data_IF_733137713379
#
_entry.id   IF_733137713379
#
_cell.length_a   1.000
_cell.length_b   1.000
_cell.length_c   1.000
_cell.angle_alpha   90.00
_cell.angle_beta   90.00
_cell.angle_gamma   90.00
#
_symmetry.space_group_name_H-M   'P 1'
#
loop_
_entity.id
_entity.type
_entity.pdbx_description
1 polymer ?
#
# COMPACT_ATOMS: atom_id res chain seq x y z
N UNK A 1 -11.30 -8.28 16.82
CA UNK A 1 -10.24 -9.27 17.48
C UNK A 1 -9.23 -8.20 17.48
N UNK A 2 -7.95 -9.12 18.48
CA UNK A 2 -7.20 -8.47 18.69
C UNK A 2 -5.94 -8.66 17.17
N UNK A 3 -5.22 -7.99 16.80
CA UNK A 3 -3.63 -8.00 15.77
C UNK A 3 -3.47 -8.93 16.10
N UNK A 4 -2.97 -10.18 15.48
CA UNK A 4 -2.53 -11.61 15.79
C UNK A 4 -0.63 -11.05 16.94
N UNK A 5 -0.03 -10.17 16.09
CA UNK A 5 1.14 -9.91 16.09
C UNK A 5 1.20 -9.44 17.84
N UNK A 6 -0.18 -8.30 18.32
CA UNK A 6 -0.15 -8.51 19.79
C UNK A 6 -0.80 -9.58 20.48
N UNK A 7 -1.54 -10.70 20.13
CA UNK A 7 -1.54 -11.53 20.95
C UNK A 7 -0.85 -12.55 21.11
N UNK A 8 0.11 -13.17 20.12
CA UNK A 8 1.66 -13.57 20.59
C UNK A 8 2.81 -12.97 21.22
N UNK A 9 2.51 -12.19 21.43
CA UNK A 9 3.69 -11.13 21.66
C UNK A 9 3.84 -10.76 23.05
N UNK A 10 2.34 -10.71 23.85
CA UNK A 10 2.39 -9.97 24.80
C UNK A 10 2.69 -8.65 24.98
N UNK A 11 2.49 -8.02 24.31
CA UNK A 11 3.41 -6.22 24.51
C UNK A 11 1.94 -5.65 24.51
N UNK A 12 1.71 -5.09 25.93
CA UNK A 12 0.40 -4.74 26.46
C UNK A 12 1.12 -3.11 26.84
N UNK A 13 1.86 -2.36 27.09
CA UNK A 13 2.26 -1.38 27.31
C UNK A 13 2.79 -0.63 25.63
N UNK A 14 2.40 0.34 25.41
CA UNK A 14 3.03 1.55 23.99
C UNK A 14 3.67 2.73 24.19
N UNK A 15 4.39 3.06 23.80
CA UNK A 15 4.95 4.38 24.11
C UNK A 15 4.49 5.20 22.40
N UNK A 16 3.43 6.42 23.33
CA UNK A 16 2.88 7.39 22.21
C UNK A 16 3.19 8.59 22.48
N UNK A 17 2.73 9.28 21.40
CA UNK A 17 2.87 10.86 21.24
C UNK A 17 4.70 11.11 21.17
N UNK A 18 5.68 10.65 20.56
CA UNK A 18 7.14 10.33 20.61
C UNK A 18 7.75 9.51 22.09
N UNK A 19 6.98 9.01 22.40
CA UNK A 19 7.77 8.53 23.95
C UNK A 19 7.21 9.26 25.46
N UNK A 20 6.14 9.87 25.02
CA UNK A 20 5.37 10.94 26.17
C UNK A 20 4.94 10.13 26.99
N UNK A 21 4.11 9.11 26.22
CA UNK A 21 2.79 8.47 26.97
C UNK A 21 3.01 7.13 27.05
N UNK A 22 3.03 6.22 28.13
CA UNK A 22 3.21 4.96 27.90
C UNK A 22 1.54 4.38 28.70
N UNK A 23 1.14 3.17 27.43
CA UNK A 23 -0.27 3.54 27.57
C UNK A 23 -0.54 1.79 27.39
N UNK A 24 -1.78 0.89 28.57
CA UNK A 24 -1.59 -0.73 28.42
C UNK A 24 -3.17 -0.54 27.33
N UNK A 25 -2.41 -0.95 26.26
CA UNK A 25 -3.34 -0.86 24.92
C UNK A 25 -5.05 -1.76 25.29
N UNK A 26 -4.51 -2.80 26.44
CA UNK A 26 -5.37 -3.59 26.62
C UNK A 26 -6.38 -3.00 27.48
N UNK A 27 -6.15 -1.98 28.42
CA UNK A 27 -7.10 -0.89 29.42
C UNK A 27 -8.20 -1.16 28.49
N UNK A 28 -9.33 -0.67 28.67
CA UNK A 28 -10.88 0.15 28.27
C UNK A 28 -10.29 1.62 28.24
N UNK A 29 -9.77 1.95 29.25
CA UNK A 29 -9.50 3.46 29.29
C UNK A 29 -8.09 3.94 28.95
N UNK A 30 -7.67 4.72 28.44
CA UNK A 30 -6.74 5.85 28.25
C UNK A 30 -6.23 6.79 29.00
N UNK A 31 -5.30 6.98 28.97
CA UNK A 31 -4.85 8.64 29.56
C UNK A 31 -5.25 9.51 28.52
N UNK A 32 -5.55 10.80 29.39
CA UNK A 32 -5.47 11.80 27.85
C UNK A 32 -3.71 11.81 27.40
N UNK A 33 -3.76 11.79 26.12
CA UNK A 33 -2.82 12.06 25.41
C UNK A 33 -2.46 13.35 24.91
N UNK A 34 -2.13 13.96 25.98
CA UNK A 34 -1.88 15.43 25.67
C UNK A 34 -1.01 16.48 24.99
N UNK A 35 0.03 15.26 24.47
CA UNK A 35 0.88 16.04 23.29
C UNK A 35 0.56 15.34 22.22
N UNK A 36 -0.56 14.78 22.01
CA UNK A 36 -1.12 14.09 20.38
C UNK A 36 -2.33 15.46 19.92
N UNK A 37 -2.68 16.22 21.01
CA UNK A 37 -3.88 16.73 21.08
C UNK A 37 -5.37 16.35 20.20
N UNK A 38 -5.17 15.09 20.68
CA UNK A 38 -6.43 14.53 20.23
C UNK A 38 -7.97 14.84 20.66
N UNK A 39 -8.87 15.13 19.87
CA UNK A 39 -10.61 15.54 20.39
C UNK A 39 -10.60 13.75 20.87
N UNK A 40 -12.03 13.74 21.70
CA UNK A 40 -12.30 12.12 21.75
C UNK A 40 -12.38 11.60 20.71
N UNK A 41 -13.04 11.92 19.46
CA UNK A 41 -13.66 10.97 18.21
C UNK A 41 -12.02 10.66 17.83
N UNK A 42 -11.10 11.15 17.95
CA UNK A 42 -9.63 10.76 16.94
C UNK A 42 -9.02 10.18 18.09
N UNK A 43 -9.28 9.78 19.38
CA UNK A 43 -8.89 9.16 20.51
C UNK A 43 -9.24 8.18 20.37
N UNK A 44 -10.57 7.54 20.50
CA UNK A 44 -11.38 6.67 20.33
C UNK A 44 -10.99 5.98 18.68
N UNK A 45 -11.18 6.55 17.74
CA UNK A 45 -10.46 5.84 16.57
C UNK A 45 -9.01 5.65 16.67
N UNK A 46 -8.46 5.73 17.11
CA UNK A 46 -6.90 5.94 17.69
C UNK A 46 -6.67 4.66 18.23
N UNK A 47 -7.20 4.59 19.31
CA UNK A 47 -7.25 3.24 20.71
C UNK A 47 -7.97 1.89 19.49
N UNK A 48 -9.43 2.24 19.13
CA UNK A 48 -9.93 1.07 18.10
C UNK A 48 -8.03 0.69 16.98
N UNK A 49 -7.40 1.37 15.96
CA UNK A 49 -6.88 1.39 15.00
C UNK A 49 -5.59 0.77 15.95
N UNK A 50 -5.27 0.82 16.60
CA UNK A 50 -4.23 -0.09 17.69
C UNK A 50 -4.46 -1.34 18.20
N UNK A 51 -5.54 -1.35 18.26
CA UNK A 51 -6.68 -3.04 19.41
C UNK A 51 -7.51 -3.56 18.15
N UNK A 52 -7.62 -3.81 17.17
CA UNK A 52 -8.54 -4.08 16.44
C UNK A 52 -8.15 -4.92 14.95
N UNK A 53 -8.15 -5.62 14.22
CA UNK A 53 -6.71 -6.63 13.23
C UNK A 53 -7.67 -6.27 12.15
N UNK A 54 -8.74 -5.26 12.15
CA UNK A 54 -9.45 -5.09 10.68
C UNK A 54 -10.76 -3.84 11.36
N UNK A 55 -10.28 -2.60 11.06
CA UNK A 55 -10.77 -0.99 11.69
C UNK A 55 -11.14 -0.06 10.30
N UNK A 56 -12.48 0.27 10.01
CA UNK A 56 -12.92 1.59 9.81
C UNK A 56 -12.93 2.74 10.20
N UNK A 57 -12.26 3.95 9.50
CA UNK A 57 -12.32 5.31 10.20
C UNK A 57 -13.11 6.05 9.35
N UNK A 58 -14.14 6.14 9.34
CA UNK A 58 -14.59 7.59 8.44
C UNK A 58 -14.25 8.83 9.50
N UNK A 59 -13.84 9.58 8.46
CA UNK A 59 -13.46 11.45 8.29
C UNK A 59 -14.10 12.20 7.75
N UNK A 60 -15.11 12.43 7.69
CA UNK A 60 -15.58 13.94 6.91
C UNK A 60 -14.18 14.86 6.75
N UNK A 61 -14.49 16.13 5.51
CA UNK A 61 -13.06 16.83 5.63
C UNK A 61 -12.94 17.61 6.89
N UNK A 62 -11.66 18.02 6.15
CA UNK A 62 -11.01 19.04 7.84
C UNK A 62 -11.20 18.12 8.84
N UNK A 63 -11.38 16.93 9.56
CA UNK A 63 -11.53 15.78 10.41
C UNK A 63 -10.10 15.41 11.10
N UNK A 64 -9.25 15.79 10.36
CA UNK A 64 -7.83 15.24 10.63
C UNK A 64 -7.53 13.54 10.44
N UNK A 65 -8.10 13.06 8.89
CA UNK A 65 -7.64 11.88 8.70
C UNK A 65 -6.31 11.56 8.65
N UNK A 66 -5.48 12.04 7.93
CA UNK A 66 -4.14 11.84 7.30
C UNK A 66 -3.41 12.02 8.94
N UNK A 67 -3.72 13.19 9.25
CA UNK A 67 -2.86 13.31 10.69
C UNK A 67 -3.17 12.01 11.49
N UNK A 68 -4.08 11.79 11.73
CA UNK A 68 -4.77 10.18 12.63
C UNK A 68 -3.61 9.19 11.81
N UNK A 69 -3.73 8.78 10.50
CA UNK A 69 -3.08 7.68 10.70
C UNK A 69 -1.89 7.78 10.26
N UNK A 70 -1.08 9.22 9.84
CA UNK A 70 0.20 9.00 10.63
C UNK A 70 0.70 9.05 12.00
N UNK A 71 -0.20 9.47 12.72
CA UNK A 71 -0.13 9.37 14.06
C UNK A 71 -0.10 7.34 14.68
N UNK A 72 -0.89 6.83 13.83
CA UNK A 72 -1.13 5.44 13.96
C UNK A 72 0.00 4.81 13.08
N UNK A 73 0.59 5.20 11.97
CA UNK A 73 1.62 4.77 11.87
C UNK A 73 2.66 4.81 12.39
N UNK A 74 2.98 6.07 13.34
CA UNK A 74 4.08 6.71 14.03
C UNK A 74 3.89 5.44 15.53
N UNK A 75 2.85 5.51 16.18
CA UNK A 75 2.87 4.39 17.12
C UNK A 75 3.13 3.04 17.00
N UNK A 76 2.80 2.48 15.62
CA UNK A 76 3.16 1.01 15.38
C UNK A 76 4.52 1.16 15.26
N UNK A 77 5.15 1.97 14.59
CA UNK A 77 6.64 1.81 14.75
C UNK A 77 7.61 1.97 15.92
N UNK A 78 6.92 2.58 17.09
CA UNK A 78 7.44 2.86 17.85
C UNK A 78 7.86 1.23 18.82
N UNK A 79 6.48 0.72 18.62
CA UNK A 79 5.63 -0.34 19.27
C UNK A 79 6.12 -1.83 19.18
N UNK A 80 5.62 -2.02 17.57
CA UNK A 80 5.30 -3.03 16.35
C UNK A 80 6.87 -3.50 16.24
N UNK A 81 7.81 -4.47 16.60
CA UNK A 81 8.98 -5.17 15.66
C UNK A 81 8.31 -5.98 15.14
N UNK A 82 7.57 -6.00 13.80
CA UNK A 82 7.29 -6.72 12.61
C UNK A 82 8.29 -7.30 11.63
N UNK A 83 9.22 -7.98 11.40
CA UNK A 83 9.81 -8.79 10.24
C UNK A 83 9.13 -7.99 8.43
N UNK A 84 8.53 -7.42 8.62
CA UNK A 84 7.63 -7.03 7.24
C UNK A 84 7.38 -5.24 7.05
N UNK A 85 8.02 -4.31 6.55
CA UNK A 85 7.34 -3.09 6.38
C UNK A 85 5.79 -2.88 6.88
N UNK A 86 5.14 -1.64 7.20
CA UNK A 86 3.97 -0.98 7.38
C UNK A 86 3.81 -0.67 5.37
N UNK A 87 2.66 -1.61 5.32
CA UNK A 87 2.31 -0.90 3.50
C UNK A 87 1.46 0.47 4.05
N UNK A 88 1.64 1.09 3.45
CA UNK A 88 0.51 2.81 3.05
C UNK A 88 -0.56 2.82 1.98
N UNK A 89 -1.01 2.56 1.59
CA UNK A 89 -1.75 2.88 0.45
C UNK A 89 -2.41 4.07 0.38
N UNK A 90 -2.36 4.85 -0.60
CA UNK A 90 -3.14 6.28 -0.87
C UNK A 90 -3.54 6.20 -2.19
N UNK A 91 -4.67 6.63 -2.15
CA UNK A 91 -5.28 6.83 -3.38
C UNK A 91 -4.78 7.73 -4.46
N UNK A 92 -4.26 9.20 -4.54
CA UNK A 92 -3.76 10.19 -4.83
C UNK A 92 -1.79 10.27 -4.63
N UNK A 93 -0.89 10.51 -5.51
CA UNK A 93 0.07 10.86 -5.36
C UNK A 93 0.23 11.83 -4.73
N UNK A 94 -0.27 12.55 -4.93
CA UNK A 94 0.05 13.81 -3.72
C UNK A 94 -0.63 13.68 -2.02
N UNK A 95 -1.37 12.88 -1.94
CA UNK A 95 -1.87 12.00 -0.38
C UNK A 95 -0.69 11.19 -0.29
N UNK A 96 -0.46 10.75 -0.77
CA UNK A 96 0.86 9.43 -0.46
C UNK A 96 2.23 10.45 -0.10
N UNK A 97 2.12 11.10 -1.02
CA UNK A 97 3.58 12.19 -0.60
C UNK A 97 3.73 12.96 0.70
N UNK A 98 2.34 13.99 1.06
CA UNK A 98 2.32 14.82 2.24
C UNK A 98 2.42 13.87 3.14
N UNK A 99 1.55 12.12 3.22
CA UNK A 99 1.89 11.07 4.14
C UNK A 99 2.74 10.83 4.75
N UNK A 100 3.83 10.60 3.44
CA UNK A 100 5.31 10.13 3.66
C UNK A 100 6.00 10.78 4.09
N UNK A 101 5.92 12.54 4.04
CA UNK A 101 6.60 13.79 3.89
C UNK A 101 6.49 13.60 5.84
N UNK A 102 5.38 13.39 6.08
CA UNK A 102 4.76 13.36 7.46
C UNK A 102 5.57 12.28 8.43
N UNK A 103 5.71 11.28 7.72
CA UNK A 103 6.45 10.20 8.38
C UNK A 103 8.11 10.25 8.14
N UNK A 104 8.28 11.38 7.57
CA UNK A 104 10.23 11.71 7.74
C UNK A 104 10.40 12.23 8.74
N UNK A 105 9.53 12.95 9.77
CA UNK A 105 9.53 13.31 11.08
C UNK A 105 9.98 12.08 12.00
N UNK A 106 9.14 11.09 11.90
CA UNK A 106 9.44 9.85 12.79
C UNK A 106 10.80 8.68 12.55
N UNK A 107 10.52 8.73 10.90
CA UNK A 107 11.73 7.77 10.49
C UNK A 107 12.40 8.24 9.18
N UNK A 108 13.46 7.96 8.61
CA UNK A 108 13.98 8.15 6.81
C UNK A 108 14.05 6.36 6.56
N UNK A 109 13.64 5.46 7.11
CA UNK A 109 13.27 4.50 7.05
C UNK A 109 11.81 4.37 5.91
N UNK A 110 12.03 4.40 4.88
CA UNK A 110 10.72 4.36 4.24
C UNK A 110 11.27 4.19 2.68
N UNK A 111 10.09 3.66 2.26
CA UNK A 111 10.28 3.16 0.11
C UNK A 111 9.38 3.66 -0.10
N UNK A 112 9.19 4.71 -1.12
CA UNK A 112 7.99 5.00 -1.70
C UNK A 112 8.11 4.47 -3.43
N UNK A 113 6.93 4.17 -3.87
CA UNK A 113 6.46 3.42 -4.62
C UNK A 113 5.86 4.04 -6.29
N UNK A 114 6.67 4.48 -7.10
CA UNK A 114 5.68 5.38 -8.19
C UNK A 114 6.69 6.29 -8.76
N UNK A 115 6.36 6.71 -9.99
CA UNK A 115 7.11 7.71 -10.66
C UNK A 115 6.58 9.57 -10.62
N UNK A 116 5.54 9.64 -9.86
CA UNK A 116 4.69 10.44 -9.98
C UNK A 116 4.80 11.14 -8.80
N UNK A 117 6.10 11.55 -8.30
CA UNK A 117 6.11 12.36 -7.16
C UNK A 117 6.43 13.60 -7.46
N UNK A 118 6.20 14.70 -6.95
CA UNK A 118 5.73 15.94 -6.79
C UNK A 118 7.17 16.51 -5.52
N UNK A 119 7.08 15.74 -4.75
CA UNK A 119 8.39 15.97 -3.37
C UNK A 119 9.41 15.86 -3.58
N UNK A 120 10.60 16.91 -3.63
CA UNK A 120 12.36 16.76 -3.58
C UNK A 120 12.56 16.48 -2.97
N UNK A 121 11.87 15.90 -1.25
CA UNK A 121 11.98 15.14 -0.46
C UNK A 121 12.25 13.70 -0.22
N UNK A 122 11.01 13.59 -1.14
CA UNK A 122 10.92 11.82 -1.20
C UNK A 122 11.40 11.13 -2.38
N UNK A 123 12.56 11.98 -3.24
CA UNK A 123 13.09 11.67 -4.53
C UNK A 123 13.76 10.63 -4.10
N UNK A 124 15.15 10.65 -2.76
CA UNK A 124 15.93 9.86 -2.36
C UNK A 124 15.41 8.36 -1.86
N UNK A 125 13.76 8.63 -1.43
CA UNK A 125 13.23 7.46 -1.28
C UNK A 125 12.70 6.43 -1.84
N UNK A 126 12.49 6.84 -3.44
CA UNK A 126 12.00 6.02 -4.16
C UNK A 126 12.79 5.06 -3.97
N UNK A 127 12.09 3.79 -4.75
CA UNK A 127 12.51 2.43 -4.73
C UNK A 127 13.67 2.23 -6.27
N UNK A 128 13.18 3.08 -7.17
CA UNK A 128 14.42 3.17 -8.62
C UNK A 128 15.70 3.70 -8.00
N UNK A 129 16.06 4.57 -6.89
CA UNK A 129 17.25 5.24 -6.24
C UNK A 129 18.01 4.26 -5.56
N UNK A 130 17.12 3.31 -4.65
CA UNK A 130 17.61 2.67 -3.57
C UNK A 130 17.74 1.28 -4.07
N UNK A 131 17.77 1.00 -5.68
CA UNK A 131 18.21 0.14 -6.09
C UNK A 131 19.57 -0.29 -6.28
N UNK A 132 20.21 -1.38 -5.97
CA UNK A 132 21.62 -1.41 -6.26
C UNK A 132 22.28 -1.41 -7.55
N UNK A 133 23.07 -0.22 -7.36
CA UNK A 133 23.74 0.04 -8.85
C UNK A 133 24.46 -1.52 -9.33
N UNK A 134 25.49 -1.97 -8.85
CA UNK A 134 26.21 -3.19 -8.85
C UNK A 134 25.85 -4.17 -9.28
N UNK A 135 24.57 -4.55 -8.14
CA UNK A 135 23.59 -6.01 -8.79
C UNK A 135 22.66 -5.74 -9.81
N UNK A 136 22.08 -4.50 -10.08
CA UNK A 136 21.30 -4.86 -11.45
C UNK A 136 22.52 -4.33 -12.80
N UNK A 137 23.56 -3.70 -12.55
CA UNK A 137 24.32 -3.60 -14.07
C UNK A 137 25.14 -5.26 -14.03
N UNK A 138 25.63 -5.95 -13.63
CA UNK A 138 26.33 -7.18 -13.63
C UNK A 138 25.16 -8.05 -14.41
N UNK A 139 23.89 -8.32 -13.74
CA UNK A 139 22.75 -8.93 -14.03
C UNK A 139 22.17 -8.56 -15.20
N UNK A 140 22.27 -6.89 -15.50
CA UNK A 140 22.03 -6.64 -16.94
C UNK A 140 22.58 -6.97 -18.18
N UNK A 141 23.95 -6.87 -17.64
CA UNK A 141 24.28 -7.16 -18.75
C UNK A 141 25.01 -8.57 -18.71
N UNK A 142 24.37 -9.65 -18.01
CA UNK A 142 24.37 -11.07 -18.43
C UNK A 142 23.21 -11.57 -18.84
N UNK A 143 22.42 -10.45 -18.76
CA UNK A 143 21.19 -10.76 -19.46
C UNK A 143 20.97 -10.01 -20.74
N UNK A 144 21.65 -9.20 -20.98
CA UNK A 144 22.33 -8.51 -22.33
C UNK A 144 22.95 -9.28 -23.05
N UNK A 145 23.67 -10.34 -22.68
CA UNK A 145 24.73 -10.90 -23.07
C UNK A 145 23.35 -12.45 -23.82
N UNK A 146 22.87 -12.52 -22.70
CA UNK A 146 22.17 -13.97 -22.67
C UNK A 146 20.72 -13.52 -24.08
N UNK A 147 20.11 -12.05 -24.08
CA UNK A 147 19.60 -11.61 -25.34
C UNK A 147 20.28 -11.70 -26.91
N UNK A 148 21.19 -10.76 -26.68
CA UNK A 148 22.27 -11.36 -27.71
C UNK A 148 22.67 -12.29 -28.49
N UNK A 149 22.78 -13.51 -27.34
CA UNK A 149 22.80 -14.77 -27.53
C UNK A 149 22.22 -15.47 -28.33
N UNK A 150 20.71 -15.49 -27.90
CA UNK A 150 19.29 -15.99 -28.66
C UNK A 150 18.66 -15.15 -29.74
N UNK A 151 19.44 -13.65 -30.19
CA UNK A 151 19.36 -12.91 -31.00
C UNK A 151 20.20 -13.89 -32.20
N UNK A 152 21.22 -14.22 -31.58
CA UNK A 152 22.25 -14.15 -32.58
C UNK A 152 21.77 -16.03 -32.95
N UNK A 153 21.47 -16.64 -32.22
CA UNK A 153 21.05 -18.14 -31.91
C UNK A 153 19.71 -18.05 -33.23
N UNK A 154 18.83 -17.53 -33.18
CA UNK A 154 17.54 -17.36 -33.95
C UNK A 154 18.30 -16.54 -35.77
N UNK A 155 18.85 -15.76 -35.36
CA UNK A 155 19.96 -15.58 -36.82
C UNK A 155 19.87 -16.23 -37.36
N UNK A 156 20.92 -17.59 -36.62
CA UNK A 156 21.74 -18.65 -37.42
C UNK A 156 21.01 -20.08 -37.83
N UNK A 157 19.60 -20.21 -36.75
CA UNK A 157 18.82 -20.98 -37.12
C UNK A 157 17.74 -20.41 -38.38
N UNK A 158 17.63 -19.32 -38.78
CA UNK A 158 17.09 -18.40 -40.23
C UNK A 158 17.89 -19.41 -41.36
N UNK A 159 19.25 -18.89 -41.03
CA UNK A 159 20.23 -19.29 -41.88
C UNK A 159 20.03 -20.91 -42.58
N UNK A 160 19.68 -21.22 -41.52
CA UNK A 160 19.42 -23.26 -41.60
C UNK A 160 18.64 -23.31 -42.12
N UNK A 161 17.55 -22.41 -42.31
CA UNK A 161 15.98 -22.81 -42.93
C UNK A 161 15.78 -22.59 -44.56
N UNK A 162 16.52 -22.61 -44.97
CA UNK A 162 16.74 -22.42 -46.47
C UNK A 162 15.97 -23.67 -47.18
N UNK A 163 16.01 -24.74 -46.75
CA UNK A 163 15.94 -26.38 -46.96
C UNK A 163 14.87 -26.89 -46.22
N UNK A 164 13.92 -26.11 -45.54
CA UNK A 164 13.44 -26.86 -44.40
C UNK A 164 11.41 -26.64 -44.95
N UNK A 165 10.52 -27.24 -45.02
CA UNK A 165 9.06 -27.30 -44.72
C UNK A 165 8.17 -26.04 -44.07
N UNK A 166 7.82 -25.36 -44.72
CA UNK A 166 6.77 -24.35 -43.86
C UNK A 166 6.33 -24.56 -42.71
N UNK A 167 5.81 -25.43 -42.77
CA UNK A 167 5.63 -25.95 -41.40
C UNK A 167 6.76 -26.14 -40.04
N UNK A 168 7.94 -26.95 -40.00
CA UNK A 168 8.68 -26.68 -39.56
C UNK A 168 9.09 -25.57 -39.31
N UNK A 169 9.28 -24.53 -40.53
CA UNK A 169 9.57 -22.85 -39.83
C UNK A 169 8.77 -22.63 -38.78
N UNK A 170 7.45 -22.72 -38.73
CA UNK A 170 6.42 -21.87 -37.82
C UNK A 170 6.41 -22.80 -36.77
N UNK A 171 6.96 -23.86 -36.58
CA UNK A 171 7.23 -24.78 -35.27
C UNK A 171 8.12 -24.68 -34.15
N UNK A 172 9.58 -24.37 -35.42
CA UNK A 172 10.69 -23.44 -34.58
C UNK A 172 10.59 -21.80 -33.82
N UNK A 173 9.64 -21.65 -34.91
CA UNK A 173 9.46 -20.02 -34.18
C UNK A 173 8.53 -19.94 -33.07
N UNK A 174 7.40 -20.71 -33.13
CA UNK A 174 6.99 -21.23 -31.64
C UNK A 174 7.84 -21.37 -30.68
N UNK A 175 8.39 -22.37 -30.67
CA UNK A 175 9.70 -22.63 -29.97
C UNK A 175 10.53 -21.63 -29.52
N UNK A 176 11.11 -20.81 -30.16
CA UNK A 176 11.83 -19.76 -29.58
C UNK A 176 10.96 -18.64 -29.26
N UNK A 177 9.84 -18.47 -29.76
CA UNK A 177 8.93 -17.45 -29.07
C UNK A 177 8.75 -17.44 -27.85
N UNK A 178 8.50 -19.17 -27.06
CA UNK A 178 8.04 -19.67 -26.19
C UNK A 178 9.28 -19.44 -25.31
N UNK A 179 10.65 -19.71 -25.42
CA UNK A 179 11.79 -19.42 -24.78
C UNK A 179 12.16 -17.97 -24.60
N UNK A 180 11.84 -17.01 -25.46
CA UNK A 180 11.93 -15.95 -24.99
C UNK A 180 11.33 -15.39 -24.03
N UNK A 181 9.90 -15.51 -24.04
CA UNK A 181 8.71 -15.16 -23.11
C UNK A 181 9.29 -15.82 -21.80
N UNK A 182 9.72 -17.44 -21.96
CA UNK A 182 9.85 -17.66 -20.37
C UNK A 182 10.58 -17.02 -20.19
N UNK A 183 12.17 -16.67 -20.86
CA UNK A 183 14.05 -15.53 -20.62
C UNK A 183 13.05 -14.43 -19.59
N UNK A 184 12.21 -13.67 -20.48
CA UNK A 184 11.44 -12.66 -19.89
C UNK A 184 11.08 -12.84 -18.51
N UNK A 185 9.97 -13.52 -18.62
CA UNK A 185 9.44 -13.42 -17.02
C UNK A 185 10.40 -14.25 -15.62
N UNK A 186 11.40 -14.91 -16.56
CA UNK A 186 12.25 -15.04 -15.32
C UNK A 186 12.95 -13.91 -14.83
N UNK A 187 13.51 -13.04 -15.80
CA UNK A 187 14.19 -11.79 -15.72
C UNK A 187 13.13 -10.72 -14.90
N UNK A 188 11.86 -11.03 -15.31
CA UNK A 188 11.22 -9.85 -14.32
C UNK A 188 10.74 -10.46 -12.78
N UNK A 189 10.58 -11.74 -12.81
CA UNK A 189 10.70 -12.37 -11.55
C UNK A 189 12.05 -12.21 -10.65
N UNK A 190 13.45 -12.29 -11.37
CA UNK A 190 13.96 -11.74 -11.03
C UNK A 190 14.51 -10.18 -10.44
N UNK A 191 13.92 -9.34 -10.85
CA UNK A 191 13.95 -8.20 -10.83
C UNK A 191 12.28 -7.35 -9.56
N UNK A 192 12.31 -8.24 -9.60
CA UNK A 192 10.61 -8.15 -8.63
C UNK A 192 11.22 -8.31 -7.49
N UNK A 193 12.25 -10.22 -7.35
CA UNK A 193 13.08 -10.29 -6.06
C UNK A 193 13.72 -9.25 -5.78
N UNK A 194 14.68 -8.63 -6.71
CA UNK A 194 15.33 -7.54 -6.05
C UNK A 194 15.01 -6.51 -4.97
N UNK A 195 13.69 -5.70 -5.87
CA UNK A 195 12.89 -5.02 -5.05
C UNK A 195 12.22 -5.06 -4.25
N UNK A 196 11.71 -6.35 -4.00
CA UNK A 196 11.02 -6.59 -2.64
C UNK A 196 12.29 -6.23 -1.76
N UNK A 197 13.39 -7.24 -2.06
CA UNK A 197 14.81 -7.11 -1.12
C UNK A 197 15.23 -6.00 -0.89
N UNK A 198 14.85 -4.59 -0.98
CA UNK A 198 15.01 -3.58 -1.10
C UNK A 198 14.00 -2.70 -0.06
N UNK A 199 12.87 -2.94 -0.41
CA UNK A 199 11.40 -2.87 0.09
C UNK A 199 11.33 -3.56 1.65
N UNK A 200 11.99 -4.39 2.08
CA UNK A 200 12.06 -5.46 2.90
C UNK A 200 13.01 -4.96 4.25
N UNK A 201 13.53 -3.84 3.74
CA UNK A 201 14.91 -2.88 4.60
C UNK A 201 14.30 -2.08 5.18
N UNK A 202 13.10 -1.35 4.34
CA UNK A 202 12.29 -0.04 4.92
C UNK A 202 11.80 -0.41 6.01
N UNK A 203 10.77 0.50 6.97
CA UNK A 203 9.77 0.63 7.82
C UNK A 203 8.53 0.75 7.79
N UNK A 204 8.63 1.48 6.53
CA UNK A 204 7.51 2.17 6.09
C UNK A 204 7.31 1.75 4.21
N UNK A 205 6.68 1.15 3.66
CA UNK A 205 6.39 0.92 2.22
C UNK A 205 4.99 1.90 1.53
N UNK A 206 5.64 3.10 0.89
CA UNK A 206 4.23 3.81 0.66
C UNK A 206 4.22 3.83 -1.18
N UNK A 207 2.73 3.22 -1.57
CA UNK A 207 2.79 3.63 -3.10
C UNK A 207 0.88 3.86 -2.98
N UNK A 208 0.58 4.01 -4.31
CA UNK A 208 -1.02 4.75 -4.84
C UNK A 208 -1.27 3.47 -4.96
N UNK A 209 -3.04 3.21 -4.90
CA UNK A 209 -3.78 1.92 -5.47
C UNK A 209 -2.97 1.34 -6.44
N UNK A 210 -3.40 2.19 -7.43
CA UNK A 210 -3.34 1.74 -8.49
C UNK A 210 -1.93 0.94 -8.84
N UNK A 211 -0.61 1.63 -7.95
CA UNK A 211 0.15 0.95 -7.47
C UNK A 211 0.51 -0.24 -7.23
N UNK A 212 -0.24 -0.79 -6.35
CA UNK A 212 -0.68 -1.89 -5.67
C UNK A 212 -1.04 -2.55 -6.56
N UNK A 213 -2.33 -2.46 -7.55
CA UNK A 213 -3.27 -3.07 -8.03
C UNK A 213 -2.11 -3.83 -9.57
N UNK A 214 -1.42 -2.83 -9.68
CA UNK A 214 0.05 -3.80 -10.79
C UNK A 214 1.28 -4.14 -10.37
N UNK A 215 1.07 -4.23 -8.63
CA UNK A 215 2.59 -4.53 -8.45
C UNK A 215 2.23 -5.89 -7.21
N UNK A 216 0.78 -6.25 -7.40
CA UNK A 216 0.67 -7.78 -6.71
C UNK A 216 1.28 -8.59 -6.79
N UNK A 217 2.52 -9.16 -7.21
CA UNK A 217 3.59 -10.02 -7.27
C UNK A 217 4.33 -9.56 -5.95
N UNK A 218 4.80 -8.37 -6.02
CA UNK A 218 5.60 -7.50 -5.23
C UNK A 218 4.94 -7.66 -3.26
N UNK A 219 3.80 -7.09 -3.61
CA UNK A 219 2.85 -6.87 -2.17
C UNK A 219 2.86 -8.56 -1.56
N UNK A 220 2.55 -9.95 -2.17
CA UNK A 220 2.54 -11.15 -2.33
C UNK A 220 3.78 -11.74 -1.16
N UNK A 221 4.94 -10.86 -2.09
CA UNK A 221 6.43 -11.37 -1.96
C UNK A 221 6.64 -10.58 -0.55
N UNK A 222 6.17 -9.65 -0.14
CA UNK A 222 6.34 -8.43 0.53
C UNK A 222 6.05 -9.05 2.01
N UNK A 223 4.66 -9.77 1.87
CA UNK A 223 4.06 -10.56 2.76
C UNK A 223 3.68 -9.36 4.00
N UNK A 224 3.35 -8.13 3.80
CA UNK A 224 3.16 -6.69 4.84
C UNK A 224 1.91 -7.12 5.15
N UNK A 225 2.74 -7.41 6.89
CA UNK A 225 1.81 -7.72 7.76
C UNK A 225 0.58 -6.92 8.52
N UNK A 226 1.06 -5.75 8.38
CA UNK A 226 0.39 -4.24 8.47
C UNK A 226 0.02 -3.49 6.92
N UNK A 227 -1.26 -2.82 7.10
CA UNK A 227 -1.57 -2.27 5.62
C UNK A 227 -2.85 -1.57 6.04
N UNK A 228 -2.26 0.15 5.73
CA UNK A 228 -2.90 0.84 6.09
C UNK A 228 -3.10 1.76 4.57
N UNK A 229 -4.74 1.80 4.67
CA UNK A 229 -5.27 2.67 3.45
C UNK A 229 -5.69 4.02 3.70
N UNK A 230 -5.49 4.83 3.03
CA UNK A 230 -6.10 6.05 2.88
C UNK A 230 -7.01 6.47 1.46
N UNK A 231 -7.89 7.35 2.12
CA UNK A 231 -9.09 7.47 0.95
C UNK A 231 -9.89 6.20 0.72
N UNK A 232 -9.81 5.12 1.67
CA UNK A 232 -10.16 3.96 1.24
C UNK A 232 -11.98 3.80 1.03
N UNK A 233 -12.63 4.54 1.23
CA UNK A 233 -13.92 4.73 0.15
C UNK A 233 -13.92 4.96 -1.16
N UNK A 234 -12.59 6.11 -1.53
CA UNK A 234 -12.89 6.02 -2.96
C UNK A 234 -11.77 5.19 -3.84
N UNK A 235 -11.78 3.97 -3.55
CA UNK A 235 -11.04 3.05 -3.81
C UNK A 235 -11.94 1.97 -4.14
N UNK A 236 -11.72 1.19 -5.47
CA UNK A 236 -12.28 0.06 -5.75
C UNK A 236 -12.13 -1.15 -4.83
N UNK A 237 -12.94 -1.69 -4.35
CA UNK A 237 -12.80 -3.09 -3.61
C UNK A 237 -11.26 -3.60 -3.94
N UNK A 238 -11.20 -4.45 -5.59
CA UNK A 238 -10.76 -5.19 -6.33
C UNK A 238 -9.16 -4.38 -6.34
N UNK A 239 -8.61 -2.93 -5.66
CA UNK A 239 -7.38 -2.96 -5.61
C UNK A 239 -7.21 -3.08 -4.19
N UNK A 240 -8.18 -2.65 -3.41
CA UNK A 240 -7.70 -2.78 -1.61
C UNK A 240 -7.27 -4.76 -1.55
N UNK A 241 -7.91 -5.67 -1.79
CA UNK A 241 -8.01 -6.48 -1.60
C UNK A 241 -6.72 -7.71 -2.60
N UNK A 242 -6.51 -6.86 -3.59
CA UNK A 242 -5.10 -7.18 -4.18
C UNK A 242 -3.89 -6.84 -3.39
N UNK A 243 -4.21 -6.15 -2.61
CA UNK A 243 -3.08 -5.57 -1.59
C UNK A 243 -3.03 -6.29 -0.54
N UNK A 244 -4.04 -6.79 -0.15
CA UNK A 244 -3.49 -7.67 1.21
C UNK A 244 -3.04 -9.10 0.70
N UNK A 245 -1.81 -9.17 1.25
CA UNK A 245 -1.05 -10.38 1.33
C UNK A 245 -1.73 -11.65 2.20
N UNK A 246 -1.80 -12.92 2.15
CA UNK A 246 -1.94 -13.66 2.99
C UNK A 246 -1.70 -14.03 4.31
N UNK A 247 -0.10 -12.95 4.55
CA UNK A 247 0.55 -12.64 5.58
C UNK A 247 0.08 -11.13 6.67
N UNK A 248 -1.07 -10.71 5.67
CA UNK A 248 -1.84 -9.60 6.63
C UNK A 248 -2.56 -10.32 7.58
N UNK A 249 -2.23 -9.36 8.95
CA UNK A 249 -3.04 -9.56 10.21
C UNK A 249 -3.36 -8.12 10.85
N UNK A 250 -3.33 -7.25 10.43
CA UNK A 250 -3.88 -5.92 11.02
C UNK A 250 -4.21 -4.65 9.24
N UNK A 251 -5.69 -4.80 9.34
CA UNK A 251 -6.08 -3.49 8.38
C UNK A 251 -6.43 -2.40 8.49
N UNK A 252 -5.75 -1.28 8.29
CA UNK A 252 -6.77 0.26 8.71
C UNK A 252 -7.39 0.66 7.49
N UNK A 253 -8.28 1.00 7.63
CA UNK A 253 -9.05 1.69 6.39
C UNK A 253 -9.64 2.98 6.85
N UNK A 254 -9.13 4.00 6.23
CA UNK A 254 -9.38 5.64 6.24
C UNK A 254 -10.15 6.03 5.40
N UNK A 255 -11.42 6.68 5.34
CA UNK A 255 -11.95 6.84 4.11
C UNK A 255 -12.86 7.35 4.70
N UNK A 256 -14.20 8.37 3.60
CA UNK A 256 -15.23 8.83 3.83
C UNK A 256 -16.21 8.23 2.78
N UNK A 257 -17.32 7.04 3.02
CA UNK A 257 -18.09 6.71 2.15
C UNK A 257 -19.30 7.57 2.34
N UNK A 258 -19.74 8.54 2.28
CA UNK A 258 -20.58 9.76 2.62
C UNK A 258 -20.29 11.12 1.64
N UNK A 259 -19.10 10.78 1.03
CA UNK A 259 -18.91 11.36 0.16
C UNK A 259 -18.13 10.47 -1.72
N UNK A 260 -16.98 11.06 -2.32
CA UNK A 260 -17.11 10.27 -3.50
C UNK A 260 -17.01 8.83 -3.09
N UNK A 261 -17.49 7.75 -3.98
CA UNK A 261 -17.00 6.62 -4.21
C UNK A 261 -16.29 6.57 -5.38
N UNK A 262 -15.93 5.23 -5.88
CA UNK A 262 -14.88 4.91 -6.96
C UNK A 262 -15.61 5.36 -8.04
N UNK A 263 -14.88 5.49 -9.08
CA UNK A 263 -15.02 5.29 -10.48
C UNK A 263 -15.18 4.29 -10.96
N UNK A 264 -15.95 3.93 -11.87
CA UNK A 264 -15.59 2.69 -12.96
C UNK A 264 -16.09 3.40 -14.31
N UNK A 265 -14.91 3.20 -15.65
CA UNK A 265 -15.28 3.43 -16.81
C UNK A 265 -16.24 3.81 -17.40
N UNK A 266 -16.69 2.32 -17.13
CA UNK A 266 -18.40 1.69 -17.35
C UNK A 266 -19.57 1.86 -16.43
N UNK A 267 -20.05 3.00 -16.47
CA UNK A 267 -20.94 2.87 -15.74
C UNK A 267 -22.04 2.20 -15.38
N UNK A 268 -22.53 1.27 -16.51
CA UNK A 268 -23.75 0.18 -16.12
C UNK A 268 -23.09 -0.62 -15.42
N UNK A 269 -21.65 -1.19 -15.08
CA UNK A 269 -21.36 -1.85 -14.31
C UNK A 269 -21.51 -1.86 -12.32
N UNK A 270 -21.35 -0.14 -12.42
CA UNK A 270 -22.29 1.02 -11.10
C UNK A 270 -23.49 0.17 -11.02
N UNK A 271 -24.74 0.82 -12.05
CA UNK A 271 -25.42 0.13 -11.64
C UNK A 271 -26.24 -1.34 -11.50
N UNK A 272 -25.76 -2.12 -12.28
CA UNK A 272 -25.90 -3.62 -12.44
C UNK A 272 -25.03 -4.28 -10.97
N UNK A 273 -23.69 -4.14 -11.02
CA UNK A 273 -23.42 -5.02 -10.06
C UNK A 273 -23.02 -4.07 -8.96
N UNK A 274 -23.10 -3.11 -8.52
CA UNK A 274 -22.41 -2.40 -7.34
C UNK A 274 -21.23 -2.39 -7.25
N UNK A 275 -20.06 -2.12 -8.63
CA UNK A 275 -18.78 -2.00 -8.49
C UNK A 275 -18.52 -0.96 -7.92
N UNK A 276 -18.73 0.18 -8.48
CA UNK A 276 -18.75 1.64 -7.30
C UNK A 276 -18.94 1.45 -5.26
N UNK A 277 -18.94 -0.14 -4.97
CA UNK A 277 -19.13 0.12 -3.32
C UNK A 277 -17.63 -0.19 -3.33
N UNK A 278 -16.88 0.68 -2.26
CA UNK A 278 -15.97 0.48 -1.98
C UNK A 278 -15.56 -0.57 -0.74
N UNK A 279 -14.35 -1.29 -0.90
CA UNK A 279 -14.69 -2.32 0.62
C UNK A 279 -14.61 -1.90 2.04
N UNK A 280 -14.35 -0.27 2.24
CA UNK A 280 -14.71 0.76 3.40
C UNK A 280 -16.05 0.33 3.60
N UNK A 281 -16.70 0.84 2.64
CA UNK A 281 -18.46 1.02 2.52
C UNK A 281 -19.19 -0.24 2.70
N UNK A 282 -18.68 -1.34 1.80
CA UNK A 282 -19.50 -2.62 2.23
C UNK A 282 -19.26 -3.02 3.45
N UNK A 283 -18.25 -3.05 4.15
CA UNK A 283 -17.57 -3.61 5.82
C UNK A 283 -18.88 -3.00 6.47
N UNK A 284 -18.93 -0.97 6.26
CA UNK A 284 -19.89 -0.78 7.28
C UNK A 284 -21.11 -1.15 7.04
N UNK A 285 -21.62 -1.04 5.71
CA UNK A 285 -23.16 -1.46 5.71
C UNK A 285 -23.33 -3.52 5.59
N UNK A 286 -22.31 -4.09 6.37
CA UNK A 286 -22.52 -5.07 6.90
C UNK A 286 -21.86 -5.27 8.41
N UNK A 287 -22.00 -4.43 9.52
CA UNK A 287 -22.26 -4.08 10.51
C UNK A 287 -20.60 -3.71 11.18
N UNK A 288 -19.78 -3.47 10.49
CA UNK A 288 -18.52 -3.71 11.11
C UNK A 288 -18.12 -2.07 11.67
N UNK A 289 -18.00 -2.20 12.50
CA UNK A 289 -18.37 -0.69 13.51
C UNK A 289 -17.00 0.22 12.92
N UNK A 290 -17.49 1.64 12.50
CA UNK A 290 -17.15 2.82 11.91
C UNK A 290 -16.87 3.41 13.02
N UNK A 291 -15.71 3.68 13.13
CA UNK A 291 -14.72 4.93 14.44
C UNK A 291 -15.12 6.40 13.03
N UNK A 292 -16.23 6.98 13.45
CA UNK A 292 -16.37 8.76 13.09
C UNK A 292 -15.74 9.84 13.44
N UNK A 293 -14.95 10.65 12.46
CA UNK A 293 -14.22 11.37 13.28
C UNK A 293 -15.74 12.83 13.16
N UNK A 294 -15.27 13.52 14.18
CA UNK A 294 -16.64 14.42 14.21
C UNK A 294 -16.65 15.72 14.50
N UNK A 295 -14.94 16.25 14.90
CA UNK A 295 -14.64 17.72 14.87
C UNK A 295 -13.65 17.73 13.67
N UNK A 296 -13.81 19.26 13.01
CA UNK A 296 -13.68 19.41 11.81
C UNK A 296 -13.28 21.10 12.10
N UNK A 297 -11.64 21.03 11.21
CA UNK A 297 -11.10 22.06 11.58
C UNK A 297 -10.55 23.06 10.46
N UNK A 298 -10.89 22.60 9.18
CA UNK A 298 -10.93 23.51 8.13
C UNK A 298 -11.88 24.06 7.58
N UNK A 299 -13.12 24.19 7.75
CA UNK A 299 -13.95 25.07 7.64
C UNK A 299 -14.58 26.22 8.15
N UNK A 300 -14.83 26.96 8.10
CA UNK A 300 -15.35 28.28 9.35
C UNK A 300 -17.14 27.79 9.85
N UNK A 301 -17.18 27.93 11.01
CA UNK A 301 -18.62 27.61 11.93
C UNK A 301 -19.86 27.35 10.63
N UNK A 302 -20.13 28.28 10.30
CA UNK A 302 -21.30 28.92 9.19
C UNK A 302 -21.26 28.16 8.12
N UNK A 303 -20.72 27.27 7.59
CA UNK A 303 -20.33 26.60 6.27
C UNK A 303 -20.44 25.16 7.29
N UNK A 304 -19.56 24.45 8.01
CA UNK A 304 -19.33 23.18 8.53
C UNK A 304 -21.06 22.95 9.33
N UNK A 305 -22.03 23.73 9.93
CA UNK A 305 -23.08 23.53 10.52
C UNK A 305 -24.77 23.49 9.11
N UNK A 306 -24.19 23.60 7.99
CA UNK A 306 -25.01 23.70 6.78
C UNK A 306 -25.16 21.68 6.52
N UNK A 307 -24.19 21.08 6.72
CA UNK A 307 -24.22 19.48 6.37
C UNK A 307 -25.57 18.49 6.97
N UNK A 308 -26.44 19.27 7.61
CA UNK A 308 -27.54 18.31 8.09
C UNK A 308 -29.26 19.07 7.61
N UNK A 309 -29.10 18.49 5.90
CA UNK A 309 -29.77 18.83 5.39
C UNK A 309 -29.73 18.50 4.21
N UNK A 310 -30.13 16.91 3.98
CA UNK A 310 -30.75 16.50 2.34
C UNK A 310 -30.69 14.46 2.68
#
# INVERSE_FOLDING_TARGET
KLPAYIRKRGLRTYKIGGGKHYVDILQPIWPKLESMNFNPSQLKAFQAALTNEFVAIQGPPGTGKTFLARQIVSALLDNVNIDTPILVICYKNQALDQFLEGILEKTRSIIRIGNKSQSEKLEEFNVKQRRPKYGYFRYAQEIEKLAKKYESLAKQQLIGLINISTQEIKQEMKNIEDQIQNAEKQLDNARNRADVSVMRKAKVVGMTTSGAARLRPWLNELGAKIVVIEEAAEVLESHIVTALSSQCQHVILLGDHKQLRPSTEVYELCQRYNLDISLFERMVSNGLNCHQLNVQHRMRPEFSSREVIV
#
